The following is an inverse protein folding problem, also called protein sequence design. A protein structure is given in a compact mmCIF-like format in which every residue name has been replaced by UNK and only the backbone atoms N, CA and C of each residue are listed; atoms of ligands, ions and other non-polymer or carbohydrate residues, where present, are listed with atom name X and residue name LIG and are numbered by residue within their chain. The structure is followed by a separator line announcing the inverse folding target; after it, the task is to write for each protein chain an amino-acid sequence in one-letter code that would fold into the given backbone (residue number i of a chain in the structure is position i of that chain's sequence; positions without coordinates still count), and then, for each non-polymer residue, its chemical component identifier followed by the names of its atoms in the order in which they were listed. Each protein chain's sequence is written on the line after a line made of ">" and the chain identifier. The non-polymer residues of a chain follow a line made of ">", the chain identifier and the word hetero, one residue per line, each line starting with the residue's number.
data_IF_393358022878
#
_entry.id   IF_393358022878
#
_cell.length_a   1.000
_cell.length_b   1.000
_cell.length_c   1.000
_cell.angle_alpha   90.00
_cell.angle_beta   90.00
_cell.angle_gamma   90.00
#
_symmetry.space_group_name_H-M   'P 1'
#
loop_
_entity.id
_entity.type
_entity.pdbx_description
1 polymer ?
#
# COMPACT_ATOMS: atom_id res chain seq x y z
N UNK A 1 -3.37 30.81 -8.69
CA UNK A 1 -4.89 30.67 -8.40
C UNK A 1 -4.96 29.59 -9.39
N UNK A 2 -6.09 28.36 -8.87
CA UNK A 2 -6.25 27.53 -9.75
C UNK A 2 -7.59 27.75 -10.72
N UNK A 3 -7.23 27.24 -12.42
CA UNK A 3 -8.04 27.98 -13.20
C UNK A 3 -9.35 26.58 -13.18
N UNK A 4 -9.91 27.38 -12.27
CA UNK A 4 -11.66 27.03 -12.17
C UNK A 4 -12.47 26.32 -13.66
N UNK A 5 -12.10 27.27 -14.89
CA UNK A 5 -12.96 26.87 -16.22
C UNK A 5 -12.67 25.70 -16.45
N UNK A 6 -11.40 24.85 -16.23
CA UNK A 6 -10.96 23.27 -16.65
C UNK A 6 -11.83 22.33 -15.62
N UNK A 7 -12.99 22.87 -14.66
CA UNK A 7 -13.90 21.77 -14.43
C UNK A 7 -14.99 21.45 -14.95
N UNK A 8 -15.61 22.89 -15.51
CA UNK A 8 -17.16 22.65 -16.75
C UNK A 8 -16.33 22.40 -17.87
N UNK A 9 -14.79 21.68 -18.31
CA UNK A 9 -14.74 20.90 -19.49
C UNK A 9 -13.88 19.60 -19.81
N UNK A 10 -14.11 18.39 -19.34
CA UNK A 10 -13.75 17.66 -18.92
C UNK A 10 -12.39 17.14 -20.11
N UNK A 11 -12.58 17.37 -21.12
CA UNK A 11 -11.48 16.92 -22.64
C UNK A 11 -10.37 17.86 -21.89
N UNK A 12 -10.70 19.05 -21.92
CA UNK A 12 -9.25 19.88 -20.62
C UNK A 12 -8.83 19.42 -20.08
N UNK A 13 -9.53 19.17 -19.04
CA UNK A 13 -9.03 18.56 -17.75
C UNK A 13 -8.20 17.77 -17.97
N UNK A 14 -8.53 16.19 -18.73
CA UNK A 14 -7.91 15.29 -18.72
C UNK A 14 -6.65 15.49 -19.65
N UNK A 15 -6.68 16.95 -20.53
CA UNK A 15 -5.42 17.30 -21.24
C UNK A 15 -4.54 17.32 -20.53
N UNK A 16 -5.23 17.92 -19.07
CA UNK A 16 -3.74 19.05 -18.64
C UNK A 16 -3.24 17.48 -17.03
N UNK A 17 -4.77 16.61 -16.72
CA UNK A 17 -4.22 15.59 -15.91
C UNK A 17 -2.87 14.75 -16.77
N UNK A 18 -2.03 15.24 -16.84
CA UNK A 18 -0.75 14.04 -17.90
C UNK A 18 -0.87 13.13 -17.14
N UNK A 19 -0.87 12.73 -15.72
CA UNK A 19 -0.28 11.65 -14.85
C UNK A 19 -1.48 10.69 -14.05
N UNK A 20 -2.94 11.42 -14.62
CA UNK A 20 -4.05 10.72 -14.65
C UNK A 20 -4.13 10.85 -12.75
N UNK A 21 -3.90 11.78 -12.11
CA UNK A 21 -4.06 11.64 -10.46
C UNK A 21 -5.53 11.93 -10.35
N UNK A 22 -5.83 12.66 -10.82
CA UNK A 22 -7.63 13.15 -10.99
C UNK A 22 -8.68 11.59 -10.75
N UNK A 23 -8.11 11.03 -11.67
CA UNK A 23 -9.01 10.08 -12.24
C UNK A 23 -8.30 8.68 -10.76
N UNK A 24 -7.48 8.72 -10.65
CA UNK A 24 -6.45 7.76 -10.08
C UNK A 24 -7.24 8.39 -8.03
N UNK A 25 -7.13 9.98 -7.77
CA UNK A 25 -8.52 10.18 -6.55
C UNK A 25 -9.49 9.88 -6.52
N UNK A 26 -10.15 9.56 -7.38
CA UNK A 26 -10.99 9.58 -7.44
C UNK A 26 -11.55 8.33 -7.48
N UNK A 27 -10.94 7.02 -7.56
CA UNK A 27 -10.82 5.82 -7.95
C UNK A 27 -10.57 5.22 -6.24
N UNK A 28 -10.02 6.06 -5.48
CA UNK A 28 -8.81 5.63 -4.82
C UNK A 28 -9.59 5.15 -3.67
N UNK A 29 -10.81 5.54 -2.94
CA UNK A 29 -12.31 4.94 -1.96
C UNK A 29 -13.08 3.75 -2.40
N UNK A 30 -12.78 3.75 -3.89
CA UNK A 30 -13.24 2.26 -3.92
C UNK A 30 -12.70 1.46 -4.09
N UNK A 31 -11.32 1.24 -4.29
CA UNK A 31 -9.90 0.88 -4.39
C UNK A 31 -9.59 0.09 -3.23
N UNK A 32 -9.93 1.41 -2.01
CA UNK A 32 -10.07 0.92 -0.33
C UNK A 32 -10.83 -0.27 -0.05
N UNK A 33 -12.03 -0.12 -0.46
CA UNK A 33 -13.08 -0.88 -0.07
C UNK A 33 -12.94 -2.56 -1.01
N UNK A 34 -12.63 -2.43 -1.81
CA UNK A 34 -12.35 -3.83 -3.29
C UNK A 34 -11.70 -4.36 -2.14
N UNK A 35 -10.25 -3.79 -1.79
CA UNK A 35 -9.24 -4.04 -1.17
C UNK A 35 -9.35 -4.90 -0.01
N UNK A 36 -10.21 -4.09 1.02
CA UNK A 36 -10.96 -4.74 1.91
C UNK A 36 -11.67 -5.79 2.07
N UNK A 37 -12.50 -5.72 0.92
CA UNK A 37 -13.79 -6.68 1.41
C UNK A 37 -12.45 -8.18 0.35
N UNK A 38 -12.00 -8.06 -0.53
CA UNK A 38 -10.74 -9.10 -0.96
C UNK A 38 -10.23 -9.87 -0.16
N UNK A 39 -9.89 -8.57 0.97
CA UNK A 39 -8.63 -9.28 2.12
C UNK A 39 -9.30 -9.80 3.70
N UNK A 40 -10.91 -9.95 3.18
CA UNK A 40 -11.72 -10.42 4.61
C UNK A 40 -11.74 -12.18 3.93
N UNK A 41 -12.35 -11.91 2.38
CA UNK A 41 -12.73 -12.71 2.08
C UNK A 41 -11.52 -14.35 1.69
N UNK A 42 -9.95 -13.28 1.54
CA UNK A 42 -8.93 -14.46 1.28
C UNK A 42 -8.49 -14.73 2.99
N UNK A 43 -9.16 -14.03 4.16
CA UNK A 43 -9.08 -14.50 5.64
C UNK A 43 -7.36 -13.90 6.04
N UNK A 44 -7.16 -12.76 5.62
CA UNK A 44 -6.08 -12.27 5.88
C UNK A 44 -6.33 -11.44 7.14
N UNK A 45 -7.40 -11.77 8.03
CA UNK A 45 -7.07 -11.41 9.40
C UNK A 45 -6.71 -12.76 10.48
N UNK A 46 -7.14 -14.07 9.85
CA UNK A 46 -6.62 -15.46 10.23
C UNK A 46 -5.29 -15.05 10.30
N UNK A 47 -4.27 -14.56 9.90
CA UNK A 47 -2.68 -14.50 9.61
C UNK A 47 -2.16 -13.75 11.26
N UNK A 48 -3.40 -12.97 11.79
CA UNK A 48 -3.06 -12.44 12.93
C UNK A 48 -3.78 -12.98 14.03
N UNK A 49 -4.56 -13.69 13.72
CA UNK A 49 -5.21 -14.50 14.75
C UNK A 49 -4.06 -14.60 16.01
N UNK A 50 -2.97 -15.03 15.82
CA UNK A 50 -2.00 -14.30 17.27
C UNK A 50 -1.19 -13.23 16.86
N UNK A 51 -0.62 -12.88 17.71
CA UNK A 51 0.41 -11.38 18.05
C UNK A 51 1.77 -12.07 17.28
N UNK A 52 1.96 -11.38 16.17
CA UNK A 52 3.20 -12.05 15.12
C UNK A 52 4.03 -11.36 16.34
N UNK A 53 5.44 -12.03 15.73
CA UNK A 53 6.55 -11.10 16.69
C UNK A 53 6.77 -10.27 16.27
N UNK A 54 7.10 -10.17 14.85
CA UNK A 54 7.10 -8.37 14.17
C UNK A 54 6.52 -8.40 12.71
N UNK A 55 6.23 -7.36 12.26
CA UNK A 55 5.62 -7.11 10.94
C UNK A 55 6.49 -6.49 10.27
N UNK A 56 7.04 -7.48 8.88
CA UNK A 56 8.04 -6.82 8.04
C UNK A 56 7.37 -6.39 6.56
N UNK A 57 7.73 -5.04 6.11
CA UNK A 57 7.66 -4.46 4.86
C UNK A 57 8.70 -4.64 4.19
N UNK A 58 8.58 -5.65 3.28
CA UNK A 58 9.45 -5.79 2.17
C UNK A 58 9.74 -4.34 1.07
N UNK A 59 10.43 -3.64 1.03
CA UNK A 59 10.45 -2.45 -0.13
C UNK A 59 11.35 -2.74 -1.77
N UNK A 60 10.42 -2.09 -2.27
CA UNK A 60 11.85 -1.99 -3.69
C UNK A 60 11.07 -0.85 -4.35
N UNK A 61 12.84 -0.53 -4.97
CA UNK A 61 12.42 1.05 -5.84
C UNK A 61 10.82 1.46 -6.38
N UNK A 62 10.83 2.61 -6.30
CA UNK A 62 9.33 2.74 -7.15
C UNK A 62 8.26 3.44 -5.55
N UNK A 63 7.17 3.40 -5.89
CA UNK A 63 6.45 3.94 -4.53
C UNK A 63 6.24 3.28 -3.35
N UNK A 64 6.88 1.91 -3.25
CA UNK A 64 6.95 0.93 -1.95
C UNK A 64 7.44 2.24 -0.40
N UNK A 65 8.46 2.70 -1.09
CA UNK A 65 9.27 3.43 0.43
C UNK A 65 8.12 4.86 0.89
N UNK A 66 7.86 5.07 0.02
CA UNK A 66 6.71 6.42 0.67
C UNK A 66 5.51 5.47 1.23
N UNK A 67 4.84 4.43 0.38
CA UNK A 67 3.60 3.60 0.99
C UNK A 67 4.23 3.13 2.63
N UNK A 68 5.47 2.54 2.72
CA UNK A 68 5.76 1.86 3.43
C UNK A 68 5.89 2.82 5.02
N UNK A 69 6.70 3.89 4.75
CA UNK A 69 6.92 5.42 5.49
C UNK A 69 5.45 5.63 5.72
N UNK A 70 4.21 5.39 5.07
CA UNK A 70 3.17 5.81 5.71
C UNK A 70 2.21 4.94 6.25
N UNK A 71 2.54 3.80 5.92
CA UNK A 71 1.95 2.65 6.55
C UNK A 71 2.60 2.95 8.07
N UNK A 72 4.02 2.78 8.07
CA UNK A 72 4.42 2.91 10.02
C UNK A 72 3.69 3.99 10.37
N UNK A 73 3.60 4.81 9.78
CA UNK A 73 3.09 6.19 10.12
C UNK A 73 0.96 5.82 10.78
N UNK A 74 0.69 5.68 9.76
CA UNK A 74 -0.26 5.18 10.40
C UNK A 74 -0.54 3.94 11.72
N UNK A 75 0.14 2.88 11.32
CA UNK A 75 0.54 1.92 12.41
C UNK A 75 0.56 2.81 13.90
N UNK A 76 1.92 3.48 14.10
CA UNK A 76 2.49 4.18 14.95
C UNK A 76 2.75 3.81 16.28
N UNK A 77 2.40 4.18 17.55
CA UNK A 77 2.86 3.92 18.78
C UNK A 77 2.02 2.77 19.11
N UNK A 78 0.95 2.81 18.25
CA UNK A 78 0.01 2.10 18.30
C UNK A 78 0.11 0.17 18.07
N UNK A 79 1.01 0.35 17.05
CA UNK A 79 1.10 -1.10 16.39
C UNK A 79 1.86 -2.39 17.92
N UNK A 80 0.89 -3.02 18.15
CA UNK A 80 1.55 -3.96 19.21
C UNK A 80 2.97 -4.46 18.89
N UNK A 81 3.72 -4.72 17.89
CA UNK A 81 4.69 -5.66 16.97
C UNK A 81 5.11 -4.55 16.68
N UNK A 82 6.81 -4.39 16.72
CA UNK A 82 7.70 -4.00 15.85
C UNK A 82 7.61 -3.71 14.35
N UNK A 83 7.48 -2.64 13.96
CA UNK A 83 7.52 -2.71 12.38
C UNK A 83 8.73 -2.32 11.71
N UNK A 84 9.30 -3.30 11.05
CA UNK A 84 10.39 -3.53 10.02
C UNK A 84 10.23 -3.23 8.66
N UNK A 85 10.89 -1.77 8.07
CA UNK A 85 11.06 -1.68 6.75
C UNK A 85 12.33 -2.06 6.30
N UNK A 86 12.61 -3.31 5.42
CA UNK A 86 13.68 -3.57 4.97
C UNK A 86 12.91 -3.97 3.38
N UNK A 87 14.66 -3.41 2.47
CA UNK A 87 14.61 -4.00 0.85
C UNK A 87 14.64 -5.12 0.67
N UNK A 88 15.26 -6.03 1.63
CA UNK A 88 15.13 -7.66 0.99
C UNK A 88 14.84 -8.60 2.59
N UNK A 89 13.71 -9.69 2.51
CA UNK A 89 13.57 -10.26 3.84
C UNK A 89 15.42 -10.76 4.81
N UNK A 90 14.87 -9.76 6.20
CA UNK A 90 15.87 -10.12 7.06
C UNK A 90 16.07 -11.33 7.51
N UNK A 91 17.59 -12.49 7.49
CA UNK A 91 17.78 -13.58 7.61
C UNK A 91 17.36 -13.91 9.06
N UNK A 92 16.93 -13.12 10.06
CA UNK A 92 16.12 -13.51 11.77
C UNK A 92 14.69 -13.73 11.25
N UNK A 93 13.97 -13.30 10.11
CA UNK A 93 12.79 -13.86 9.88
C UNK A 93 12.57 -15.21 9.88
N UNK A 94 11.25 -15.46 10.81
CA UNK A 94 10.81 -16.87 11.31
C UNK A 94 9.72 -17.17 10.67
N UNK A 95 9.26 -18.53 11.83
CA UNK A 95 7.65 -18.49 11.79
C UNK A 95 6.62 -17.95 12.19
N UNK A 96 6.94 -16.64 12.93
CA UNK A 96 6.63 -15.97 13.80
C UNK A 96 6.18 -14.71 13.65
N UNK A 97 7.40 -14.54 12.10
CA UNK A 97 6.68 -12.93 11.88
C UNK A 97 6.00 -12.94 10.50
N UNK A 98 5.07 -11.63 10.17
CA UNK A 98 4.77 -11.68 8.83
C UNK A 98 5.25 -10.82 8.01
N UNK A 99 5.19 -11.35 7.08
CA UNK A 99 6.19 -10.60 6.17
C UNK A 99 5.25 -9.91 4.84
N UNK A 100 5.40 -8.72 4.72
CA UNK A 100 4.32 -7.78 3.81
C UNK A 100 5.40 -7.41 2.21
N UNK A 101 5.45 -8.39 1.07
CA UNK A 101 5.71 -7.61 0.59
C UNK A 101 4.49 -7.00 -0.78
N UNK A 102 4.69 -6.02 -1.52
CA UNK A 102 4.08 -5.50 -2.51
C UNK A 102 4.68 -5.74 -3.95
N UNK A 103 4.35 -5.93 -5.15
CA UNK A 103 4.55 -6.18 -6.43
C UNK A 103 3.30 -5.73 -7.04
N UNK A 104 3.57 -4.88 -8.35
CA UNK A 104 2.93 -4.78 -9.20
C UNK A 104 3.08 -5.00 -10.39
N UNK A 105 3.86 -6.51 -10.47
CA UNK A 105 4.21 -7.49 -11.34
C UNK A 105 4.29 -9.12 -10.59
N UNK A 106 2.84 -9.19 -10.96
CA UNK A 106 2.59 -10.78 -10.51
C UNK A 106 3.43 -12.19 -10.85
N UNK A 107 4.12 -11.70 -12.09
CA UNK A 107 5.52 -12.69 -12.52
C UNK A 107 6.42 -12.10 -11.87
N UNK A 108 6.60 -11.04 -10.68
CA UNK A 108 8.30 -10.78 -9.79
C UNK A 108 8.50 -12.34 -9.12
N UNK A 109 9.61 -12.85 -9.48
CA UNK A 109 10.37 -13.71 -8.96
C UNK A 109 11.41 -13.62 -7.91
N UNK A 110 11.40 -11.95 -7.95
CA UNK A 110 12.91 -11.46 -7.08
C UNK A 110 12.00 -10.63 -5.86
N UNK A 111 10.49 -11.29 -5.41
CA UNK A 111 10.44 -10.43 -4.42
C UNK A 111 10.75 -11.67 -3.19
#
# INVERSE_FOLDING_TARGET
>A
MLDDSLLDDQSRLAEVDTSGLLRAAARAGAQVRATAEAAEELGVRRVFAERPRALVLVTRPGVAPAVAKLATALLGPACPVPVVVSDDVPTWVGALDVVLAHTEDPGDVVL
#
